data_IF_757679888242
#
_entry.id   IF_757679888242
#
_cell.length_a   1.000
_cell.length_b   1.000
_cell.length_c   1.000
_cell.angle_alpha   90.00
_cell.angle_beta   90.00
_cell.angle_gamma   90.00
#
_symmetry.space_group_name_H-M   'P 1'
#
loop_
_entity.id
_entity.type
_entity.pdbx_description
1 polymer ?
#
# COMPACT_ATOMS: atom_id res chain seq x y z
N UNK A 1 -21.46 -2.17 -0.77
CA UNK A 1 -22.00 -0.89 -1.09
C UNK A 1 -23.41 -0.20 -0.12
N UNK A 2 -23.21 0.59 0.80
CA UNK A 2 -24.35 0.86 1.45
C UNK A 2 -23.99 2.54 1.93
N UNK A 3 -25.15 3.19 2.38
CA UNK A 3 -25.27 4.51 2.83
C UNK A 3 -24.34 4.74 3.56
N UNK A 4 -23.43 6.25 3.71
CA UNK A 4 -22.43 6.78 4.45
C UNK A 4 -23.21 6.70 6.04
N UNK A 5 -22.22 6.40 6.80
CA UNK A 5 -22.50 6.04 8.17
C UNK A 5 -23.54 4.67 8.83
N UNK A 6 -23.56 4.41 8.12
CA UNK A 6 -24.12 2.22 8.53
C UNK A 6 -22.63 1.35 9.02
N UNK A 7 -22.04 2.25 9.30
CA UNK A 7 -20.71 1.46 10.03
C UNK A 7 -19.49 0.54 9.30
N UNK A 8 -19.84 0.50 7.48
CA UNK A 8 -18.85 -0.27 7.31
C UNK A 8 -17.83 0.06 7.50
N UNK A 9 -17.03 1.02 8.07
CA UNK A 9 -15.45 0.62 8.39
C UNK A 9 -15.30 0.65 9.29
N UNK A 10 -16.13 0.38 10.55
CA UNK A 10 -16.67 -0.26 11.90
C UNK A 10 -16.26 -1.42 11.49
N UNK A 11 -17.25 -2.00 10.83
CA UNK A 11 -16.90 -3.13 10.78
C UNK A 11 -15.98 -4.49 10.46
N UNK A 12 -15.35 -3.32 8.98
CA UNK A 12 -14.10 -3.80 8.40
C UNK A 12 -12.98 -3.71 9.53
N UNK A 13 -12.87 -2.61 10.51
CA UNK A 13 -11.69 -2.54 11.54
C UNK A 13 -12.09 -3.61 12.48
N UNK A 14 -13.23 -3.92 12.87
CA UNK A 14 -13.64 -5.15 13.46
C UNK A 14 -12.85 -6.27 13.44
N UNK A 15 -13.61 -6.60 11.73
CA UNK A 15 -12.91 -8.10 11.23
C UNK A 15 -11.34 -8.18 10.83
N UNK A 16 -10.61 -6.98 10.84
CA UNK A 16 -9.06 -6.66 10.34
C UNK A 16 -8.38 -7.09 11.60
N UNK A 17 -9.00 -6.26 12.95
CA UNK A 17 -8.64 -6.82 14.63
C UNK A 17 -8.83 -8.19 14.98
N UNK A 18 -10.14 -8.75 14.29
CA UNK A 18 -10.25 -10.33 14.56
C UNK A 18 -9.39 -11.45 13.74
N UNK A 19 -8.79 -10.72 12.70
CA UNK A 19 -7.72 -11.23 11.49
C UNK A 19 -6.41 -10.96 11.83
N UNK A 20 -6.01 -9.86 12.80
CA UNK A 20 -4.61 -9.64 13.20
C UNK A 20 -3.79 -8.83 11.82
N UNK A 21 -4.90 -8.27 11.46
CA UNK A 21 -4.67 -7.32 10.04
C UNK A 21 -4.16 -5.93 10.57
N UNK A 22 -3.20 -5.48 10.15
CA UNK A 22 -3.49 -3.96 10.26
C UNK A 22 -4.20 -3.03 9.07
N UNK A 23 -4.45 -2.12 9.94
CA UNK A 23 -5.89 -1.71 8.91
C UNK A 23 -5.13 0.30 8.63
N UNK A 24 -4.45 0.40 7.33
CA UNK A 24 -4.33 1.33 6.82
C UNK A 24 -5.76 2.31 6.42
N UNK A 25 -5.76 3.67 6.83
CA UNK A 25 -7.14 4.74 6.35
C UNK A 25 -6.41 6.14 6.37
N UNK A 26 -6.69 6.27 4.82
CA UNK A 26 -5.73 7.53 4.31
C UNK A 26 -6.67 8.95 4.94
N UNK A 27 -5.75 10.08 5.44
CA UNK A 27 -6.25 10.77 6.24
C UNK A 27 -6.44 12.00 5.32
N UNK A 28 -7.31 11.85 4.71
CA UNK A 28 -7.71 13.44 3.72
C UNK A 28 -7.83 14.85 4.33
N UNK A 29 -6.92 15.12 4.28
CA UNK A 29 -6.87 17.16 4.89
C UNK A 29 -7.61 17.90 3.47
N UNK A 30 -7.76 18.91 3.66
CA UNK A 30 -8.05 19.75 2.94
C UNK A 30 -7.04 20.46 0.93
N UNK A 31 -5.83 19.73 1.77
CA UNK A 31 -4.78 19.77 0.94
C UNK A 31 -3.78 18.84 0.29
N UNK A 32 -4.77 17.52 0.71
CA UNK A 32 -4.33 16.69 0.28
C UNK A 32 -4.07 16.15 -1.01
N UNK A 33 -3.15 16.19 -1.65
CA UNK A 33 -2.40 15.88 -3.12
C UNK A 33 -2.34 14.90 -3.38
N UNK A 34 -2.36 14.50 -4.91
CA UNK A 34 -1.87 13.14 -5.54
C UNK A 34 -0.30 12.40 -4.84
N UNK A 35 0.63 13.08 -4.37
CA UNK A 35 1.99 13.31 -3.94
C UNK A 35 1.86 12.34 -2.78
N UNK A 36 0.96 13.43 -1.57
CA UNK A 36 0.60 12.70 -0.68
C UNK A 36 -0.03 11.07 -0.67
N UNK A 37 -1.23 11.19 -1.56
CA UNK A 37 -1.88 9.53 -2.38
C UNK A 37 -0.60 8.46 -2.48
N UNK A 38 0.41 9.15 -2.91
CA UNK A 38 2.39 8.25 -3.57
C UNK A 38 2.53 7.86 -2.76
N UNK A 39 2.58 8.82 -1.58
CA UNK A 39 3.38 8.59 0.10
C UNK A 39 2.60 7.18 0.52
N UNK A 40 1.13 7.90 0.83
CA UNK A 40 0.30 6.85 1.34
C UNK A 40 0.42 5.17 0.59
N UNK A 41 0.42 5.34 -0.32
CA UNK A 41 0.37 3.83 -1.19
C UNK A 41 1.85 3.44 -1.39
N UNK A 42 2.81 4.12 -0.98
CA UNK A 42 4.49 3.75 -0.77
C UNK A 42 4.82 2.98 0.81
N UNK A 43 4.11 3.76 1.41
CA UNK A 43 3.65 3.17 2.73
C UNK A 43 3.00 1.54 2.82
N UNK A 44 1.48 1.42 2.74
CA UNK A 44 1.11 0.45 2.42
C UNK A 44 1.84 -0.66 1.65
N UNK A 45 2.46 -0.70 0.25
CA UNK A 45 3.26 -1.24 -0.21
C UNK A 45 4.49 -2.13 0.73
N UNK A 46 5.19 -0.83 1.01
CA UNK A 46 6.27 -1.49 2.27
C UNK A 46 5.80 -2.42 3.38
N UNK A 47 4.69 -2.08 4.17
CA UNK A 47 4.15 -2.46 5.31
C UNK A 47 3.60 -4.22 4.52
N UNK A 48 3.40 -4.17 3.22
CA UNK A 48 3.11 -5.27 3.00
C UNK A 48 3.97 -6.04 2.34
N UNK A 49 4.61 -5.56 1.82
CA UNK A 49 5.97 -6.78 0.91
C UNK A 49 6.96 -6.45 1.42
N UNK A 50 7.27 -5.53 2.45
CA UNK A 50 8.55 -6.01 2.78
C UNK A 50 8.72 -6.46 4.86
N UNK A 51 7.36 -5.63 5.36
CA UNK A 51 7.16 -6.32 6.68
C UNK A 51 6.49 -7.82 6.69
N UNK A 52 5.85 -7.96 5.67
CA UNK A 52 5.30 -8.71 5.80
C UNK A 52 3.89 -8.93 6.51
N UNK A 53 3.24 -7.43 7.10
CA UNK A 53 1.96 -7.54 7.45
C UNK A 53 1.46 -7.47 6.55
N UNK A 54 -0.13 -8.55 6.57
CA UNK A 54 -1.13 -8.70 6.07
C UNK A 54 -1.76 -7.15 6.16
N UNK A 55 -2.06 -6.49 5.59
CA UNK A 55 -2.77 -4.64 5.74
C UNK A 55 -4.13 -4.65 5.27
N UNK A 56 -4.50 -3.92 5.26
CA UNK A 56 -6.16 -4.25 5.13
C UNK A 56 -5.95 -2.18 4.92
N UNK A 57 -6.25 -1.60 3.88
CA UNK A 57 -6.20 -0.29 2.94
C UNK A 57 -7.94 -0.21 2.61
N UNK A 58 -7.90 0.66 3.24
CA UNK A 58 -9.92 1.51 3.99
C UNK A 58 -9.56 2.94 2.68
N UNK A 59 -9.77 2.53 1.55
CA UNK A 59 -10.22 3.87 0.64
C UNK A 59 -11.84 4.04 0.05
N UNK A 60 -12.51 4.73 0.12
CA UNK A 60 -13.58 5.26 -0.12
C UNK A 60 -13.54 6.77 -0.68
N UNK A 61 -14.71 6.70 -1.39
CA UNK A 61 -15.11 7.89 -2.36
C UNK A 61 -15.03 9.05 -2.02
N UNK A 62 -14.81 9.59 -0.60
CA UNK A 62 -14.25 11.36 0.04
C UNK A 62 -12.95 10.89 0.21
N UNK A 63 -12.21 10.37 -0.29
CA UNK A 63 -10.83 10.37 -0.48
C UNK A 63 -10.33 10.03 -2.09
N UNK A 64 -11.33 10.30 -2.65
CA UNK A 64 -10.93 10.56 -4.37
C UNK A 64 -11.15 11.86 -4.91
N UNK A 65 -9.85 12.84 -4.93
CA UNK A 65 -10.08 13.85 -4.88
C UNK A 65 -9.91 14.49 -6.45
N UNK A 66 -9.88 13.19 -7.37
CA UNK A 66 -9.28 13.69 -8.74
C UNK A 66 -9.04 12.11 -9.22
N UNK A 67 -9.22 12.48 -10.37
CA UNK A 67 -9.04 10.82 -11.83
C UNK A 67 -7.96 10.10 -11.17
N UNK A 68 -6.71 10.85 -10.75
CA UNK A 68 -5.31 10.10 -10.83
C UNK A 68 -5.39 9.09 -9.61
N UNK A 69 -5.79 9.88 -8.31
CA UNK A 69 -5.99 8.53 -7.11
C UNK A 69 -7.30 7.24 -7.94
N UNK A 70 -7.69 7.44 -8.69
CA UNK A 70 -8.62 5.91 -9.48
C UNK A 70 -7.89 5.30 -10.13
N UNK A 71 -6.83 6.06 -10.65
CA UNK A 71 -5.58 5.54 -12.06
C UNK A 71 -4.73 4.63 -10.88
N UNK A 72 -4.12 4.99 -10.09
CA UNK A 72 -3.21 4.68 -9.05
C UNK A 72 -4.18 3.40 -8.34
N UNK A 73 -5.06 3.32 -7.68
CA UNK A 73 -5.79 2.77 -7.38
C UNK A 73 -6.10 1.47 -8.47
N UNK A 74 -6.44 1.66 -9.44
CA UNK A 74 -7.30 1.01 -10.37
C UNK A 74 -5.31 -0.43 -11.11
N UNK A 75 -4.03 0.71 -10.99
CA UNK A 75 -2.95 0.35 -11.55
C UNK A 75 -2.51 -0.80 -10.25
N UNK A 76 -2.37 -0.65 -9.39
CA UNK A 76 -2.34 -1.64 -7.66
C UNK A 76 -3.03 -2.72 -8.01
N UNK A 77 -4.70 -2.41 -7.75
CA UNK A 77 -5.15 -3.30 -7.83
C UNK A 77 -5.04 -4.62 -8.95
N UNK A 78 -5.00 -4.19 -10.30
CA UNK A 78 -4.70 -4.92 -11.52
C UNK A 78 -3.63 -5.56 -11.85
N UNK A 79 -2.34 -4.79 -11.23
CA UNK A 79 -0.71 -5.16 -11.99
C UNK A 79 -0.18 -5.34 -10.18
N UNK A 80 -0.73 -4.75 -9.05
CA UNK A 80 0.20 -5.13 -7.82
C UNK A 80 1.05 -4.17 -8.06
N UNK A 81 0.85 -3.52 -8.84
CA UNK A 81 2.17 -2.11 -9.04
C UNK A 81 1.58 -0.95 -9.25
N UNK A 82 2.22 0.25 -9.43
CA UNK A 82 2.04 1.76 -9.95
C UNK A 82 3.11 2.27 -10.86
N UNK A 83 3.01 2.71 -11.74
CA UNK A 83 3.94 2.66 -12.67
C UNK A 83 4.80 4.25 -12.19
N UNK A 84 5.72 4.04 -11.56
CA UNK A 84 6.82 5.67 -11.62
C UNK A 84 6.36 5.75 -10.14
N UNK A 85 5.75 5.33 -8.97
CA UNK A 85 5.80 5.13 -7.69
C UNK A 85 7.15 5.04 -6.95
N UNK A 86 7.92 3.82 -7.32
CA UNK A 86 8.66 3.90 -7.17
C UNK A 86 9.94 4.16 -7.93
N UNK A 87 10.58 5.03 -8.03
CA UNK A 87 11.76 5.59 -9.10
C UNK A 87 13.05 6.03 -8.09
N UNK A 88 13.93 6.18 -9.39
CA UNK A 88 15.63 7.00 -8.32
C UNK A 88 15.77 6.00 -7.28
N UNK A 89 15.83 7.50 -6.22
CA UNK A 89 16.56 7.13 -4.99
C UNK A 89 15.03 5.89 -3.97
N UNK A 90 14.22 6.05 -4.04
CA UNK A 90 13.06 5.40 -3.65
C UNK A 90 12.96 4.10 -4.42
N UNK A 91 13.37 3.84 -5.26
CA UNK A 91 13.21 2.21 -6.05
C UNK A 91 14.41 1.41 -5.56
N UNK A 92 15.86 2.42 -5.30
CA UNK A 92 17.41 1.80 -4.59
C UNK A 92 17.04 1.66 -2.78
N UNK A 93 16.00 2.47 -2.06
CA UNK A 93 15.70 2.26 -0.91
C UNK A 93 14.43 0.80 -0.71
N UNK A 94 13.86 0.52 -1.47
CA UNK A 94 13.32 -0.32 -1.68
C UNK A 94 13.91 -1.95 -2.06
N UNK A 95 14.58 -2.08 -2.61
CA UNK A 95 15.53 -2.83 -3.68
C UNK A 95 16.47 -2.98 -2.22
N UNK A 96 17.13 -2.33 -1.67
CA UNK A 96 18.09 -2.99 -0.15
C UNK A 96 17.65 -3.28 0.98
N UNK A 97 16.00 -2.79 1.69
CA UNK A 97 15.24 -2.83 2.52
C UNK A 97 14.90 -4.40 2.37
N UNK A 98 14.07 -4.92 0.79
CA UNK A 98 13.63 -6.15 0.63
C UNK A 98 15.07 -7.43 0.36
N UNK A 99 16.79 -6.52 0.31
CA UNK A 99 17.42 -7.75 0.12
C UNK A 99 17.57 -8.07 2.01
N UNK A 100 17.71 -6.71 2.34
CA UNK A 100 18.06 -7.31 4.02
C UNK A 100 16.66 -7.68 4.38
N UNK A 101 15.38 -7.73 4.49
CA UNK A 101 14.66 -9.11 4.65
C UNK A 101 14.70 -10.39 4.07
N UNK A 102 15.25 -10.33 2.80
CA UNK A 102 15.15 -11.72 2.29
C UNK A 102 16.28 -12.38 3.38
N UNK A 103 17.50 -11.94 3.41
CA UNK A 103 19.00 -12.21 3.68
C UNK A 103 18.11 -12.86 6.09
N UNK A 104 17.55 -11.65 6.74
CA UNK A 104 17.07 -12.42 7.37
C UNK A 104 16.19 -13.70 7.34
N UNK A 105 15.19 -13.47 6.35
CA UNK A 105 14.23 -14.87 6.19
C UNK A 105 15.15 -15.48 5.51
N UNK A 106 16.32 -16.12 5.06
CA UNK A 106 17.50 -17.15 4.59
C UNK A 106 16.94 -17.65 3.25
N UNK A 107 16.37 -16.23 2.57
CA UNK A 107 16.29 -16.73 1.25
C UNK A 107 17.38 -15.72 0.38
N UNK A 108 18.40 -16.91 -0.54
CA UNK A 108 18.90 -16.30 -1.64
C UNK A 108 18.50 -15.68 -2.40
N UNK A 109 18.09 -14.80 -2.49
CA UNK A 109 17.75 -14.28 -3.78
C UNK A 109 18.91 -13.27 -4.37
N UNK A 110 19.48 -13.68 -5.65
CA UNK A 110 21.17 -13.06 -6.12
C UNK A 110 20.26 -12.14 -6.82
N UNK A 111 19.32 -11.89 -7.72
CA UNK A 111 19.08 -11.41 -8.63
C UNK A 111 17.68 -10.17 -8.05
N UNK A 112 17.59 -9.18 -8.54
CA UNK A 112 17.11 -7.35 -8.39
C UNK A 112 15.90 -7.66 -8.66
N UNK A 113 15.77 -8.06 -9.95
CA UNK A 113 14.51 -8.37 -10.60
C UNK A 113 13.58 -9.26 -9.98
N UNK A 114 14.18 -10.63 -9.19
CA UNK A 114 13.51 -11.53 -8.64
C UNK A 114 13.07 -10.94 -7.38
N UNK A 115 13.62 -9.95 -6.47
CA UNK A 115 13.50 -9.39 -5.27
C UNK A 115 12.12 -8.51 -5.25
N UNK A 116 12.05 -7.65 -6.25
CA UNK A 116 10.91 -6.73 -6.35
C UNK A 116 9.28 -7.73 -7.25
N UNK A 117 9.42 -9.07 -7.58
CA UNK A 117 8.45 -9.60 -7.70
C UNK A 117 7.88 -10.83 -6.67
N UNK A 118 8.63 -10.83 -5.44
CA UNK A 118 8.01 -11.65 -4.53
C UNK A 118 6.88 -10.77 -3.98
#
# INVERSE_FOLDING_TARGET
>A
VGASGVGKTTLTRFVSWMQDLAVFQIKAGRNYSVLDFDEDLRRVMRQAGIEKRKTVFVFDESNVLGPAFLERMNALLAAGEVPGLFDGDDYTKLIQSAKEEARKSNLMLDGEDELYKQ
#
